data_IF_131041291203
#
_entry.id   IF_131041291203
#
_cell.length_a   1.000
_cell.length_b   1.000
_cell.length_c   1.000
_cell.angle_alpha   90.00
_cell.angle_beta   90.00
_cell.angle_gamma   90.00
#
_symmetry.space_group_name_H-M   'P 1'
#
loop_
_entity.id
_entity.type
_entity.pdbx_description
1 polymer ?
#
# COMPACT_ATOMS: atom_id res chain seq x y z
N UNK A 1 11.41 -10.67 -27.53
CA UNK A 1 10.91 -11.45 -26.40
C UNK A 1 10.00 -10.22 -26.04
N UNK A 2 8.54 -10.91 -25.80
CA UNK A 2 7.69 -9.68 -24.97
C UNK A 2 8.31 -9.67 -23.56
N UNK A 3 8.43 -8.73 -22.89
CA UNK A 3 8.98 -8.58 -21.29
C UNK A 3 6.83 -8.99 -21.29
N UNK A 4 7.01 -10.14 -20.01
CA UNK A 4 6.24 -10.26 -19.36
C UNK A 4 5.74 -9.28 -18.11
N UNK A 5 4.36 -8.24 -18.28
CA UNK A 5 4.78 -7.89 -17.64
C UNK A 5 4.03 -7.90 -15.99
N UNK A 6 4.86 -7.83 -15.01
CA UNK A 6 5.12 -8.27 -13.75
C UNK A 6 3.57 -8.51 -12.99
N UNK A 7 2.96 -6.97 -13.33
CA UNK A 7 1.95 -6.84 -12.71
C UNK A 7 0.78 -6.72 -13.50
N UNK A 8 0.49 -7.59 -14.42
CA UNK A 8 -0.85 -7.15 -15.71
C UNK A 8 -1.61 -7.19 -15.12
N UNK A 9 -2.04 -8.13 -14.30
CA UNK A 9 -3.58 -7.64 -13.74
C UNK A 9 -3.80 -6.51 -12.24
N UNK A 10 -3.00 -5.87 -11.73
CA UNK A 10 -3.13 -4.85 -11.43
C UNK A 10 -3.15 -3.62 -11.99
N UNK A 11 -4.23 -3.00 -11.25
CA UNK A 11 -4.17 -1.58 -11.82
C UNK A 11 -3.82 -0.08 -10.46
N UNK A 12 -3.33 0.81 -10.65
CA UNK A 12 -3.57 2.07 -9.52
C UNK A 12 -5.06 2.46 -10.01
N UNK A 13 -5.48 2.29 -8.36
CA UNK A 13 -6.60 3.59 -8.68
C UNK A 13 -6.26 4.34 -8.08
N UNK A 14 -5.51 4.76 -7.05
CA UNK A 14 -4.86 6.11 -6.63
C UNK A 14 -3.50 5.94 -6.08
N UNK A 15 -3.16 7.29 -5.83
CA UNK A 15 -1.57 7.60 -4.98
C UNK A 15 -1.82 8.44 -3.81
N UNK A 16 -0.83 8.66 -2.68
CA UNK A 16 -0.13 9.72 -2.44
C UNK A 16 0.97 9.66 -2.06
N UNK A 17 1.97 10.12 -2.59
CA UNK A 17 3.30 9.92 -3.07
C UNK A 17 3.88 11.51 -1.53
N UNK A 18 4.77 10.75 -0.95
CA UNK A 18 5.66 11.86 -0.51
C UNK A 18 6.70 12.47 -1.35
N UNK A 19 6.66 13.79 -1.97
CA UNK A 19 7.52 14.58 -2.75
C UNK A 19 9.04 14.19 -2.28
N UNK A 20 9.19 14.65 -0.66
CA UNK A 20 10.74 14.94 -0.54
C UNK A 20 11.01 13.43 0.07
N UNK A 21 10.23 12.38 -0.16
CA UNK A 21 10.83 10.92 0.55
C UNK A 21 11.40 11.09 1.75
N UNK A 22 10.33 11.84 2.80
CA UNK A 22 11.38 11.61 4.19
C UNK A 22 9.98 11.09 5.12
N UNK A 23 8.70 10.52 4.29
CA UNK A 23 7.92 9.69 5.03
C UNK A 23 6.86 9.30 4.18
N UNK A 24 5.96 7.64 4.91
CA UNK A 24 5.58 7.14 3.58
C UNK A 24 4.94 7.50 2.68
N UNK A 25 4.44 6.40 1.68
CA UNK A 25 3.78 6.27 0.74
C UNK A 25 2.81 5.68 0.55
N UNK A 26 1.67 6.28 -0.05
CA UNK A 26 0.36 5.10 0.12
C UNK A 26 -0.18 4.85 -1.13
N UNK A 27 -0.26 3.69 -1.62
CA UNK A 27 -1.02 2.93 -2.71
C UNK A 27 -2.08 2.50 -2.83
N UNK A 28 -3.14 2.73 -3.26
CA UNK A 28 -4.78 1.61 -3.58
C UNK A 28 -4.30 1.10 -5.14
N UNK A 29 -4.65 0.37 -5.33
CA UNK A 29 -4.48 -0.76 -6.29
C UNK A 29 -6.15 -1.65 -6.27
N UNK A 30 -6.17 -2.04 -7.56
CA UNK A 30 -7.21 -2.88 -7.59
C UNK A 30 -6.31 -4.48 -8.57
N UNK A 31 -6.88 -5.57 -8.10
CA UNK A 31 -5.76 -6.56 -8.71
C UNK A 31 -7.53 -7.56 -8.89
N UNK A 32 -6.85 -8.58 -10.13
CA UNK A 32 -7.67 -8.72 -10.88
C UNK A 32 -9.48 -8.15 -11.00
N UNK A 33 -9.31 -6.90 -11.67
CA UNK A 33 -10.30 -6.04 -10.93
C UNK A 33 -11.90 -6.26 -10.52
N UNK A 34 -11.45 -6.84 -8.84
CA UNK A 34 -12.17 -7.08 -8.24
C UNK A 34 -11.75 -6.97 -6.49
N UNK A 35 -10.72 -7.17 -6.61
CA UNK A 35 -10.06 -6.89 -4.83
C UNK A 35 -9.08 -5.66 -4.74
N UNK A 36 -9.53 -4.83 -3.92
CA UNK A 36 -9.11 -3.45 -3.63
C UNK A 36 -7.94 -3.99 -2.04
N UNK A 37 -6.48 -3.43 -2.70
CA UNK A 37 -5.03 -3.51 -2.17
C UNK A 37 -4.76 -2.29 -1.69
N UNK A 38 -4.32 -2.15 -0.43
CA UNK A 38 -3.40 -0.62 0.36
C UNK A 38 -2.37 -1.21 0.24
N UNK A 39 -1.37 -0.24 -0.32
CA UNK A 39 0.19 -0.54 -0.24
C UNK A 39 1.03 0.66 0.44
N UNK A 40 1.61 0.64 1.01
CA UNK A 40 2.18 1.70 1.84
C UNK A 40 3.88 1.38 1.50
N UNK A 41 4.73 2.13 1.27
CA UNK A 41 6.18 2.33 1.12
C UNK A 41 6.96 3.05 2.10
N UNK A 42 8.35 2.84 2.70
CA UNK A 42 8.56 3.80 3.69
C UNK A 42 9.57 4.76 2.60
N UNK A 43 9.73 5.29 3.48
CA UNK A 43 10.71 6.31 2.83
C UNK A 43 12.34 5.67 1.95
N UNK A 44 12.90 6.16 1.19
CA UNK A 44 13.89 5.86 0.16
C UNK A 44 13.74 4.76 -0.36
N UNK A 45 12.35 4.31 -0.75
CA UNK A 45 12.20 2.39 -1.59
C UNK A 45 12.14 2.99 -3.25
N UNK A 46 11.79 4.15 -3.36
CA UNK A 46 11.64 4.24 -4.62
C UNK A 46 12.80 5.49 -5.02
N UNK A 47 13.84 5.90 -4.41
CA UNK A 47 15.01 6.83 -4.71
C UNK A 47 15.22 7.47 -5.99
N UNK A 48 15.24 8.39 -6.48
CA UNK A 48 15.62 8.24 -8.14
C UNK A 48 14.97 8.17 -8.91
N UNK A 49 13.63 7.50 -8.31
CA UNK A 49 12.57 7.24 -9.79
C UNK A 49 11.05 8.40 -9.10
N UNK A 50 11.58 9.32 -8.14
CA UNK A 50 10.02 10.29 -8.04
C UNK A 50 8.82 10.39 -8.57
N UNK A 51 9.48 10.88 -9.86
CA UNK A 51 8.87 11.28 -11.21
C UNK A 51 7.94 10.17 -11.72
N UNK A 52 8.22 8.81 -11.58
CA UNK A 52 7.86 7.48 -11.96
C UNK A 52 6.56 6.84 -11.17
N UNK A 53 6.80 7.09 -9.94
CA UNK A 53 6.19 6.64 -8.60
C UNK A 53 4.08 6.73 -9.03
N UNK A 54 4.11 7.80 -9.56
CA UNK A 54 2.50 8.07 -9.95
C UNK A 54 2.50 7.92 -11.66
N UNK A 55 2.98 7.11 -11.92
CA UNK A 55 3.18 7.08 -13.49
C UNK A 55 2.73 5.17 -13.63
N UNK A 56 1.57 4.86 -14.03
CA UNK A 56 1.47 3.38 -13.52
C UNK A 56 2.32 2.22 -14.09
N UNK A 57 2.56 2.54 -15.73
CA UNK A 57 3.24 1.49 -16.10
C UNK A 57 4.57 1.56 -15.71
N UNK A 58 5.28 2.67 -15.73
CA UNK A 58 6.82 2.00 -15.19
C UNK A 58 6.68 1.70 -13.33
N UNK A 59 5.74 2.20 -12.32
CA UNK A 59 5.27 1.70 -11.29
C UNK A 59 4.92 0.52 -11.08
N UNK A 60 4.09 -0.36 -11.76
CA UNK A 60 4.29 -1.67 -11.53
C UNK A 60 5.13 -2.34 -12.23
N UNK A 61 5.35 -1.88 -13.81
CA UNK A 61 6.39 -3.05 -14.39
C UNK A 61 7.19 -3.01 -13.57
N UNK A 62 8.34 -1.83 -13.04
CA UNK A 62 9.37 -1.74 -12.94
C UNK A 62 9.66 -1.96 -11.24
N UNK A 63 8.90 -0.54 -10.75
CA UNK A 63 9.19 -0.45 -9.53
C UNK A 63 8.60 -1.53 -8.31
N UNK A 64 7.25 -1.68 -8.41
CA UNK A 64 6.79 -2.47 -7.51
C UNK A 64 6.79 -3.45 -7.70
N UNK A 65 7.00 -4.69 -6.64
CA UNK A 65 7.12 -5.81 -6.37
C UNK A 65 6.34 -6.44 -7.13
N UNK A 66 6.27 -7.66 -7.57
CA UNK A 66 4.96 -8.98 -7.79
C UNK A 66 3.95 -9.03 -6.49
N UNK A 67 2.94 -8.79 -6.68
CA UNK A 67 1.92 -9.00 -5.74
C UNK A 67 1.04 -10.45 -5.08
N UNK A 68 1.47 -10.26 -3.87
CA UNK A 68 1.76 -11.91 -3.34
C UNK A 68 -0.05 -12.05 -3.74
N UNK A 69 0.01 -13.76 -3.75
CA UNK A 69 -1.57 -14.09 -3.43
C UNK A 69 -2.21 -13.97 -2.58
N UNK A 70 -3.28 -14.74 -2.74
CA UNK A 70 -4.14 -15.04 -1.19
C UNK A 70 -5.02 -13.67 -1.08
N UNK A 71 -5.61 -14.28 0.70
CA UNK A 71 -6.78 -12.55 0.92
C UNK A 71 -6.03 -11.87 1.90
N UNK A 72 -5.51 -10.93 1.21
CA UNK A 72 -5.11 -9.44 2.20
C UNK A 72 -5.57 -8.22 1.56
N UNK A 73 -5.29 -7.32 1.94
CA UNK A 73 -6.12 -5.86 1.84
C UNK A 73 -4.92 -4.97 2.24
N UNK A 74 -4.11 -4.80 2.91
CA UNK A 74 -2.96 -4.37 3.17
C UNK A 74 -1.28 -4.81 3.24
N UNK A 75 -0.80 -3.87 2.57
CA UNK A 75 0.21 -4.25 2.48
C UNK A 75 1.89 -3.52 2.67
N UNK A 76 3.00 -3.83 3.41
CA UNK A 76 4.23 -3.16 3.36
C UNK A 76 5.11 -3.61 2.42
N UNK A 77 5.73 -2.55 1.89
CA UNK A 77 6.90 -2.59 0.89
C UNK A 77 8.01 -1.70 1.63
N UNK A 78 9.04 -2.62 1.31
CA UNK A 78 10.62 -2.36 1.71
C UNK A 78 11.48 -2.66 0.74
N UNK A 79 12.35 -2.05 0.76
CA UNK A 79 13.67 -2.62 -0.11
C UNK A 79 14.69 -3.37 0.62
N UNK A 80 14.71 -4.47 -0.05
CA UNK A 80 15.66 -5.75 0.63
C UNK A 80 17.09 -5.25 0.46
N UNK A 81 17.63 -5.03 1.75
CA UNK A 81 19.10 -5.38 1.51
C UNK A 81 19.96 -5.99 1.05
N UNK A 82 19.68 -7.07 0.73
CA UNK A 82 20.39 -8.29 0.50
C UNK A 82 20.10 -7.87 -1.38
N UNK A 83 18.85 -8.21 -1.96
CA UNK A 83 18.53 -8.20 -2.77
C UNK A 83 18.83 -6.91 -3.78
N UNK A 84 18.28 -5.77 -3.03
CA UNK A 84 18.26 -4.46 -4.31
C UNK A 84 17.12 -3.91 -4.48
N UNK A 85 16.03 -5.18 -4.06
CA UNK A 85 14.86 -4.86 -4.74
C UNK A 85 13.87 -4.94 -4.12
N UNK A 86 12.77 -3.95 -4.03
CA UNK A 86 11.60 -3.89 -3.21
C UNK A 86 10.40 -5.09 -3.11
N UNK A 87 10.40 -5.31 -1.99
CA UNK A 87 9.93 -6.85 -1.48
C UNK A 87 8.66 -6.26 -0.56
N UNK A 88 7.54 -6.97 -0.48
CA UNK A 88 6.15 -7.13 0.71
C UNK A 88 7.15 -7.87 1.35
N UNK A 89 7.25 -6.99 2.76
CA UNK A 89 7.67 -7.55 3.86
C UNK A 89 6.65 -7.60 4.82
N UNK A 90 5.44 -7.19 4.48
CA UNK A 90 4.33 -7.32 5.30
C UNK A 90 2.90 -7.61 4.49
N UNK A 91 1.65 -8.32 4.82
CA UNK A 91 0.55 -8.22 4.31
C UNK A 91 -0.43 -8.59 5.37
N UNK A 92 -1.59 -7.95 5.46
CA UNK A 92 -2.45 -7.90 6.76
C UNK A 92 -3.54 -7.87 5.82
N UNK A 93 -4.77 -8.89 6.26
CA UNK A 93 -6.19 -8.90 5.76
C UNK A 93 -7.05 -8.18 7.14
N UNK A 94 -7.36 -6.66 6.87
CA UNK A 94 -7.61 -5.36 7.55
C UNK A 94 -9.30 -5.47 7.05
N UNK A 95 -10.27 -6.37 8.17
CA UNK A 95 -11.93 -5.77 7.52
C UNK A 95 -12.14 -4.71 8.55
N UNK A 96 -12.38 -3.48 7.80
CA UNK A 96 -13.00 -2.08 7.83
C UNK A 96 -14.20 -2.51 8.55
N UNK A 97 -14.83 -3.21 8.88
CA UNK A 97 -16.21 -3.04 9.47
C UNK A 97 -15.71 -3.90 11.18
N UNK A 98 -14.82 -4.55 11.54
CA UNK A 98 -13.88 -4.90 12.97
C UNK A 98 -13.56 -3.82 13.79
N UNK A 99 -13.06 -2.59 12.88
CA UNK A 99 -12.86 -1.04 13.65
C UNK A 99 -13.99 -0.64 14.52
N UNK A 100 -14.06 -0.87 15.73
CA UNK A 100 -14.88 -0.30 16.51
C UNK A 100 -14.58 1.06 16.36
N UNK A 101 -15.66 2.01 15.57
CA UNK A 101 -15.08 3.70 15.58
C UNK A 101 -15.63 4.19 16.93
N UNK A 102 -14.45 4.65 17.58
CA UNK A 102 -14.90 5.45 18.48
C UNK A 102 -14.85 7.53 18.07
N UNK A 103 -14.26 7.60 17.51
CA UNK A 103 -14.70 8.94 17.41
C UNK A 103 -14.27 9.59 15.69
N UNK A 104 -14.75 10.88 15.26
CA UNK A 104 -14.48 11.49 14.09
C UNK A 104 -13.64 12.48 14.02
N UNK A 105 -11.77 11.98 13.67
CA UNK A 105 -11.47 13.65 13.94
C UNK A 105 -11.44 14.31 12.97
N UNK A 106 -11.94 13.84 11.82
CA UNK A 106 -11.90 15.17 10.35
C UNK A 106 -11.79 13.92 8.99
N UNK A 107 -12.00 14.88 8.20
CA UNK A 107 -13.11 14.05 7.08
C UNK A 107 -11.87 13.06 7.07
N UNK A 108 -12.45 11.75 6.84
CA UNK A 108 -12.53 10.09 6.80
C UNK A 108 -11.24 9.57 7.60
N UNK A 109 -10.65 10.23 8.69
CA UNK A 109 -9.95 9.78 9.77
C UNK A 109 -10.79 10.16 11.04
N UNK A 110 -10.58 8.35 11.33
CA UNK A 110 -11.27 8.19 12.71
C UNK A 110 -10.34 7.52 13.79
N UNK A 111 -10.71 7.75 15.38
CA UNK A 111 -9.85 7.11 16.06
C UNK A 111 -10.73 5.87 16.06
N UNK A 112 -10.15 4.83 15.66
CA UNK A 112 -10.87 3.37 16.12
C UNK A 112 -9.96 2.45 16.40
N UNK A 113 -10.24 0.93 17.28
CA UNK A 113 -9.72 0.09 17.86
C UNK A 113 -10.09 -1.30 17.36
N UNK A 114 -9.09 -2.09 16.97
CA UNK A 114 -9.38 -3.34 17.17
C UNK A 114 -8.04 -4.30 17.59
N UNK A 115 -9.03 -5.45 18.14
CA UNK A 115 -7.79 -6.62 19.09
C UNK A 115 -6.81 -6.49 18.94
N UNK A 116 -6.76 -7.24 17.51
CA UNK A 116 -5.39 -7.49 16.63
C UNK A 116 -5.00 -6.22 16.01
N UNK A 117 -4.62 -5.11 16.32
CA UNK A 117 -4.19 -3.94 15.82
C UNK A 117 -3.42 -2.87 17.04
N UNK A 118 -2.65 -3.05 17.40
CA UNK A 118 -1.76 -1.95 18.29
C UNK A 118 -2.20 -2.59 19.61
N UNK A 119 -2.35 -3.90 20.01
CA UNK A 119 -3.34 -4.67 21.00
C UNK A 119 -4.16 -4.19 21.79
N UNK A 120 -5.36 -3.90 20.68
CA UNK A 120 -6.51 -3.37 21.06
C UNK A 120 -6.62 -1.69 21.60
N UNK A 121 -5.14 -0.74 21.43
CA UNK A 121 -5.20 0.32 21.30
C UNK A 121 -5.95 1.35 20.43
N UNK A 122 -6.44 2.30 20.50
CA UNK A 122 -7.26 2.97 19.67
C UNK A 122 -5.58 3.69 18.83
N UNK A 123 -6.05 3.32 17.55
CA UNK A 123 -5.45 3.92 16.43
C UNK A 123 -5.76 5.25 15.22
N UNK A 124 -5.74 5.67 14.66
CA UNK A 124 -5.88 6.65 13.81
C UNK A 124 -6.22 5.74 12.25
N UNK A 125 -7.40 5.46 11.86
CA UNK A 125 -7.80 4.91 10.56
C UNK A 125 -8.36 6.06 9.94
N UNK A 126 -7.48 6.11 8.63
CA UNK A 126 -8.39 7.12 7.28
C UNK A 126 -9.10 6.16 6.21
N UNK A 127 -10.37 6.31 6.40
CA UNK A 127 -11.13 5.62 5.15
C UNK A 127 -10.66 5.41 3.72
N UNK A 128 -10.42 4.90 2.81
CA UNK A 128 -10.17 5.08 1.74
C UNK A 128 -11.60 5.16 0.81
N UNK A 129 -12.00 6.08 0.39
CA UNK A 129 -13.45 6.13 -0.45
C UNK A 129 -13.61 4.89 -1.67
#
# INVERSE_FOLDING_TARGET
MAIEQKNANVRLLACLIDEDDTYDSDYRFLVDGQYVKYVTTGPGNFRGAEDDRTFEPILLGELFPPFPAGDWNSGDVANDPEMGTATFVRTNTLNEVEFTQQDRVRQRVHVSAHPDVNGGRPVLVKLAV
#
